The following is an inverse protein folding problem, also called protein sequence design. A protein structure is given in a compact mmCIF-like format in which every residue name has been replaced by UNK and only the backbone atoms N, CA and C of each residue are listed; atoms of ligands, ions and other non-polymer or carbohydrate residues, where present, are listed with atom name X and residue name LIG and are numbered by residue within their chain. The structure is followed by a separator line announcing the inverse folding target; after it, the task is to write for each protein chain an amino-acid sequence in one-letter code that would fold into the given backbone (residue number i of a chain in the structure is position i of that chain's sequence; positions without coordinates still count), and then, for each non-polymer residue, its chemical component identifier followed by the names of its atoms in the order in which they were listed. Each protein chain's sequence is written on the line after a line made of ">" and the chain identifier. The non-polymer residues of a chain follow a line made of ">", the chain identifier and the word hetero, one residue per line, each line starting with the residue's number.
data_IF_170170207663
#
_entry.id   IF_170170207663
#
_cell.length_a   1.000
_cell.length_b   1.000
_cell.length_c   1.000
_cell.angle_alpha   90.00
_cell.angle_beta   90.00
_cell.angle_gamma   90.00
#
_symmetry.space_group_name_H-M   'P 1'
#
loop_
_entity.id
_entity.type
_entity.pdbx_description
1 polymer ?
#
# COMPACT_ATOMS: atom_id res chain seq x y z
N UNK A 1 -15.07 -0.70 11.62
CA UNK A 1 -14.37 -1.51 10.66
C UNK A 1 -14.34 -0.08 9.80
N UNK A 2 -13.53 0.58 9.61
CA UNK A 2 -12.81 1.72 8.61
C UNK A 2 -12.60 0.65 7.28
N UNK A 3 -12.96 0.88 5.94
CA UNK A 3 -12.57 0.78 4.73
C UNK A 3 -11.38 1.60 4.99
N UNK A 4 -10.19 1.40 5.01
CA UNK A 4 -8.93 1.86 4.55
C UNK A 4 -9.31 1.65 2.94
N UNK A 5 -9.53 3.30 2.12
CA UNK A 5 -10.19 3.44 1.31
C UNK A 5 -9.50 3.22 -0.22
N UNK A 6 -9.20 2.07 -0.15
CA UNK A 6 -8.53 1.02 -1.57
C UNK A 6 -9.70 1.14 -1.91
N UNK A 7 -9.87 1.03 -2.58
CA UNK A 7 -11.01 1.21 -4.41
C UNK A 7 -10.50 0.34 -5.22
N UNK A 8 -10.81 -0.98 -5.18
CA UNK A 8 -10.56 -1.69 -6.36
C UNK A 8 -10.03 -1.27 -7.72
N UNK A 9 -9.07 -1.35 -8.14
CA UNK A 9 -8.70 -1.09 -9.35
C UNK A 9 -7.70 0.28 -9.40
N UNK A 10 -7.26 0.85 -7.92
CA UNK A 10 -7.01 2.09 -7.96
C UNK A 10 -5.36 1.66 -7.94
N UNK A 11 -4.07 2.36 -8.71
CA UNK A 11 -3.25 1.77 -8.93
C UNK A 11 -2.65 2.14 -7.64
N UNK A 12 -1.70 0.93 -7.24
CA UNK A 12 -0.95 0.81 -6.34
C UNK A 12 0.93 1.07 -6.00
N UNK A 13 1.39 1.95 -5.73
CA UNK A 13 2.81 2.29 -5.56
C UNK A 13 3.06 2.32 -4.18
N UNK A 14 3.99 1.54 -3.62
CA UNK A 14 5.37 1.72 -2.74
C UNK A 14 5.56 3.22 -2.86
N UNK A 15 5.92 4.06 -1.82
CA UNK A 15 6.59 5.24 -1.88
C UNK A 15 8.47 4.97 -1.66
N UNK A 16 7.57 5.05 -0.02
CA UNK A 16 9.12 4.46 0.77
C UNK A 16 8.98 3.37 1.88
N UNK A 17 10.32 2.49 2.39
CA UNK A 17 9.83 2.08 3.98
C UNK A 17 10.58 2.65 5.18
N UNK A 18 9.60 2.51 5.82
CA UNK A 18 10.43 3.48 6.99
C UNK A 18 11.69 2.71 7.62
N UNK A 19 12.30 3.54 8.22
CA UNK A 19 13.83 3.29 8.49
C UNK A 19 13.93 3.52 10.57
N UNK A 20 14.70 3.09 10.95
CA UNK A 20 14.63 1.16 11.36
C UNK A 20 13.86 0.78 11.69
N UNK A 21 13.83 -0.59 10.47
CA UNK A 21 13.05 -2.16 10.61
C UNK A 21 12.16 -1.74 9.94
N UNK A 22 11.93 -1.15 9.07
CA UNK A 22 11.08 -0.95 7.05
C UNK A 22 9.37 -1.05 7.54
N UNK A 23 9.31 -0.47 8.43
CA UNK A 23 7.91 0.01 8.85
C UNK A 23 7.55 1.19 9.33
N UNK A 24 6.41 2.30 9.16
CA UNK A 24 5.35 1.87 7.94
C UNK A 24 5.92 1.84 6.68
N UNK A 25 4.75 0.95 5.51
CA UNK A 25 5.19 1.36 4.40
C UNK A 25 4.48 2.34 4.04
N UNK A 26 4.62 3.64 3.52
CA UNK A 26 4.38 4.78 2.66
C UNK A 26 4.06 3.96 1.07
N UNK A 27 2.55 3.95 0.81
CA UNK A 27 2.34 3.44 -0.25
C UNK A 27 1.11 4.52 -1.09
N UNK A 28 0.99 4.98 -1.92
CA UNK A 28 -0.02 5.49 -2.63
C UNK A 28 -0.79 4.61 -3.44
N UNK A 29 -2.30 4.99 -3.07
CA UNK A 29 -3.39 4.02 -4.17
C UNK A 29 -4.33 5.40 -4.58
N UNK A 30 -3.90 5.38 -5.99
CA UNK A 30 -4.64 6.77 -6.70
C UNK A 30 -4.00 7.89 -6.41
N UNK A 31 -4.93 8.74 -5.40
CA UNK A 31 -3.93 9.79 -5.68
C UNK A 31 -3.98 10.18 -3.96
N UNK A 32 -4.49 9.68 -2.87
CA UNK A 32 -4.03 9.38 -1.51
C UNK A 32 -2.92 8.38 -1.10
N UNK A 33 -1.99 9.19 0.00
CA UNK A 33 -0.89 8.62 0.34
C UNK A 33 -1.22 8.05 1.65
N UNK A 34 -0.67 6.96 2.27
CA UNK A 34 -1.45 5.61 3.43
C UNK A 34 0.09 5.77 3.70
N UNK A 35 0.21 5.41 5.75
CA UNK A 35 1.22 4.91 6.12
C UNK A 35 0.95 3.32 6.70
N UNK A 36 1.25 2.40 6.15
CA UNK A 36 0.50 0.77 6.40
C UNK A 36 1.76 -0.13 7.02
N UNK A 37 1.27 -0.17 8.54
CA UNK A 37 1.81 -1.38 9.17
C UNK A 37 2.41 -2.24 8.13
N UNK A 38 3.51 -3.32 8.26
CA UNK A 38 3.45 -4.54 7.85
C UNK A 38 2.44 -5.48 7.67
N UNK A 39 1.50 -5.80 9.08
CA UNK A 39 0.21 -6.31 9.62
C UNK A 39 -0.61 -5.92 8.61
N UNK A 40 -1.04 -4.59 8.38
CA UNK A 40 -1.85 -4.16 7.35
C UNK A 40 -1.54 -4.41 5.69
N UNK A 41 -0.58 -4.36 5.78
CA UNK A 41 -0.07 -4.27 4.14
C UNK A 41 -0.04 -5.82 3.76
N UNK A 42 0.14 -6.56 5.03
CA UNK A 42 0.22 -8.34 4.57
C UNK A 42 -1.41 -8.58 4.22
N UNK A 43 -2.19 -8.08 4.64
CA UNK A 43 -3.59 -8.35 4.38
C UNK A 43 -4.16 -7.75 2.76
N UNK A 44 -3.36 -7.18 2.08
CA UNK A 44 -3.59 -6.46 0.92
C UNK A 44 -2.81 -7.45 -0.17
N UNK A 45 -3.67 -7.54 -0.89
CA UNK A 45 -3.13 -8.73 -2.57
C UNK A 45 -3.12 -7.84 -3.77
N UNK A 46 -1.92 -7.47 -4.21
CA UNK A 46 -1.76 -6.61 -5.53
C UNK A 46 -1.92 -7.34 -6.49
N UNK A 47 -1.71 -6.86 -7.79
CA UNK A 47 -1.22 -7.23 -9.01
C UNK A 47 -0.29 -6.84 -9.82
N UNK A 48 0.57 -6.94 -9.93
CA UNK A 48 1.79 -6.38 -10.90
C UNK A 48 1.07 -5.49 -12.05
N UNK A 49 1.75 -4.63 -11.86
CA UNK A 49 1.00 -3.76 -13.56
C UNK A 49 1.94 -4.31 -14.74
N UNK A 50 3.17 -4.35 -14.68
CA UNK A 50 3.92 -4.78 -15.74
C UNK A 50 3.76 -6.43 -15.98
N UNK A 51 2.78 -7.28 -15.84
CA UNK A 51 2.32 -8.53 -16.10
C UNK A 51 1.86 -9.05 -17.55
N UNK A 52 3.23 -8.54 -18.27
CA UNK A 52 2.99 -9.27 -19.84
C UNK A 52 3.35 -10.49 -19.43
#
# INVERSE_FOLDING_TARGET
>A
MRELGFIEGEPVQVLRRGQPGGEPLAVRVGVSTFALRRAEAACIQVVPADAS
#
